data_IF_513080832305
#
_entry.id   IF_513080832305
#
_cell.length_a   1.000
_cell.length_b   1.000
_cell.length_c   1.000
_cell.angle_alpha   90.00
_cell.angle_beta   90.00
_cell.angle_gamma   90.00
#
_symmetry.space_group_name_H-M   'P 1'
#
loop_
_entity.id
_entity.type
_entity.pdbx_description
1 polymer ?
#
# COMPACT_ATOMS: atom_id res chain seq x y z
N UNK A 1 -12.02 6.90 -3.27
CA UNK A 1 -11.71 5.61 -4.16
C UNK A 1 -11.30 4.40 -3.17
N UNK A 2 -11.50 3.22 -3.81
CA UNK A 2 -11.46 1.78 -2.79
C UNK A 2 -10.43 0.76 -3.76
N UNK A 3 -9.73 0.69 -3.36
CA UNK A 3 -8.22 -0.46 -4.09
C UNK A 3 -8.15 -1.86 -3.55
N UNK A 4 -8.21 -2.59 -4.38
CA UNK A 4 -7.48 -3.85 -3.98
C UNK A 4 -5.84 -3.91 -4.06
N UNK A 5 -5.28 -4.90 -3.28
CA UNK A 5 -3.88 -5.13 -3.07
C UNK A 5 -3.34 -5.15 -4.65
N UNK A 6 -3.71 -5.90 -5.72
CA UNK A 6 -3.06 -5.53 -7.01
C UNK A 6 -2.83 -4.56 -7.25
N UNK A 7 -3.99 -3.54 -7.60
CA UNK A 7 -4.16 -2.14 -8.16
C UNK A 7 -3.32 -1.42 -7.22
N UNK A 8 -3.19 -1.38 -5.99
CA UNK A 8 -2.17 -0.71 -5.03
C UNK A 8 -0.95 -0.55 -5.42
N UNK A 9 -0.60 -2.08 -5.55
CA UNK A 9 1.22 -2.57 -6.08
C UNK A 9 0.92 -1.66 -7.59
N UNK A 10 0.48 -1.84 -8.75
CA UNK A 10 0.27 -0.98 -9.51
C UNK A 10 0.68 0.22 -9.43
N UNK A 11 0.10 1.13 -8.85
CA UNK A 11 0.24 2.37 -8.88
C UNK A 11 1.35 3.00 -7.52
N UNK A 12 1.67 2.28 -6.83
CA UNK A 12 3.26 2.49 -6.14
C UNK A 12 4.62 1.55 -6.48
N UNK A 13 4.37 0.97 -7.83
CA UNK A 13 5.10 0.07 -8.45
C UNK A 13 6.11 -0.78 -7.53
N UNK A 14 5.47 -1.38 -6.73
CA UNK A 14 5.63 -2.30 -5.88
C UNK A 14 4.97 -3.41 -6.24
N UNK A 15 5.57 -5.05 -5.82
CA UNK A 15 5.17 -6.29 -5.54
C UNK A 15 3.70 -6.21 -4.74
N UNK A 16 2.52 -6.95 -5.04
CA UNK A 16 1.01 -7.35 -4.14
C UNK A 16 1.58 -7.82 -3.05
N UNK A 17 2.67 -8.69 -3.22
CA UNK A 17 3.55 -9.34 -1.73
C UNK A 17 3.72 -8.30 -0.87
N UNK A 18 4.88 -7.67 -1.25
CA UNK A 18 5.15 -6.12 -0.44
C UNK A 18 3.75 -5.41 -0.07
N UNK A 19 2.98 -5.03 -0.49
CA UNK A 19 1.28 -4.50 0.32
C UNK A 19 0.59 -5.58 0.88
N UNK A 20 0.69 -6.68 0.41
CA UNK A 20 0.15 -7.66 1.88
C UNK A 20 1.08 -7.14 2.85
N UNK A 21 1.96 -7.60 3.38
CA UNK A 21 3.06 -7.23 4.04
C UNK A 21 3.21 -6.24 4.76
N UNK A 22 2.76 -5.10 4.31
CA UNK A 22 2.24 -3.47 4.68
C UNK A 22 1.29 -3.44 5.45
N UNK A 23 0.29 -4.85 4.65
CA UNK A 23 -1.61 -4.47 5.45
C UNK A 23 -1.46 -5.25 6.34
N UNK A 24 -0.79 -6.57 6.39
CA UNK A 24 -0.38 -7.34 7.59
C UNK A 24 0.18 -6.43 8.84
N UNK A 25 1.27 -5.52 8.41
CA UNK A 25 1.95 -4.59 9.74
C UNK A 25 1.01 -3.59 10.22
N UNK A 26 -0.26 -3.53 9.83
CA UNK A 26 -1.02 -2.48 9.75
C UNK A 26 -0.46 -1.13 9.45
N UNK A 27 0.12 -0.64 8.29
CA UNK A 27 0.82 0.21 7.85
C UNK A 27 0.30 1.09 7.42
N UNK A 28 -0.48 0.50 6.33
CA UNK A 28 -1.24 1.11 5.55
C UNK A 28 -2.56 1.90 6.11
N UNK A 29 -2.85 2.85 5.96
CA UNK A 29 -3.77 3.71 6.91
C UNK A 29 -5.28 3.13 6.02
N UNK A 30 -6.62 3.09 7.16
CA UNK A 30 -7.68 2.78 6.93
C UNK A 30 -7.70 1.64 5.93
N UNK A 31 -7.07 0.90 5.74
CA UNK A 31 -7.15 -0.34 5.07
C UNK A 31 -7.64 -1.46 5.58
N UNK A 32 -8.73 -2.56 5.22
CA UNK A 32 -9.25 -3.06 5.95
C UNK A 32 -9.65 -4.38 5.18
N UNK A 33 -9.80 -5.45 5.85
CA UNK A 33 -9.99 -6.92 5.44
C UNK A 33 -11.79 -7.08 4.78
N UNK A 34 -11.87 -7.35 3.28
CA UNK A 34 -13.42 -8.27 3.44
C UNK A 34 -13.26 -9.28 2.78
N UNK A 35 -13.67 -10.16 3.28
CA UNK A 35 -13.78 -12.24 3.13
C UNK A 35 -11.80 -12.15 2.85
N UNK A 36 -11.71 -12.30 1.48
CA UNK A 36 -10.15 -12.80 1.13
C UNK A 36 -9.44 -11.72 0.69
N UNK A 37 -10.07 -10.77 0.57
CA UNK A 37 -9.02 -9.62 -0.32
C UNK A 37 -9.13 -8.39 0.29
N UNK A 38 -8.13 -7.60 0.35
CA UNK A 38 -7.96 -5.85 0.83
C UNK A 38 -8.44 -5.43 0.37
N UNK A 39 -9.35 -4.07 1.28
CA UNK A 39 -9.69 -2.94 0.71
C UNK A 39 -8.62 -1.90 0.75
N UNK A 40 -8.01 -1.14 0.38
CA UNK A 40 -7.18 0.05 0.66
C UNK A 40 -7.41 1.24 0.18
N UNK A 41 -8.37 2.26 1.11
CA UNK A 41 -8.60 3.72 0.58
C UNK A 41 -7.06 4.38 0.18
N UNK A 42 -7.84 4.99 -1.11
CA UNK A 42 -6.85 6.04 -1.76
C UNK A 42 -6.83 7.30 -1.30
N UNK A 43 -5.73 8.17 -0.95
CA UNK A 43 -5.73 9.69 -0.32
C UNK A 43 -5.19 10.28 -1.12
N UNK A 44 -5.81 10.93 -1.99
CA UNK A 44 -4.67 12.10 -3.51
C UNK A 44 -4.62 11.16 -4.00
N UNK A 45 -5.50 9.57 -4.57
CA UNK A 45 -4.45 8.77 -5.46
C UNK A 45 -3.53 8.33 -5.04
N UNK A 46 -3.26 7.73 -3.98
CA UNK A 46 -1.96 7.10 -3.75
C UNK A 46 -2.55 6.61 -1.64
N UNK A 47 -2.35 4.97 -2.23
CA UNK A 47 -2.62 4.74 -0.62
C UNK A 47 -1.71 5.22 0.56
N UNK A 48 -2.06 5.39 1.30
CA UNK A 48 -1.83 6.59 2.37
C UNK A 48 -0.77 4.96 3.65
N UNK A 49 0.38 5.16 3.98
CA UNK A 49 1.24 4.11 4.42
C UNK A 49 2.29 5.20 5.54
N UNK A 50 2.57 4.59 6.59
CA UNK A 50 3.33 5.58 7.49
C UNK A 50 4.78 4.43 7.81
N UNK A 51 5.69 5.45 8.12
CA UNK A 51 7.06 5.53 7.64
C UNK A 51 7.33 3.81 8.49
N UNK A 52 8.43 3.54 8.60
CA UNK A 52 9.06 2.32 9.15
C UNK A 52 10.40 2.71 10.00
N UNK A 53 10.49 2.27 10.85
CA UNK A 53 11.29 2.86 11.88
C UNK A 53 12.65 2.60 11.85
N UNK A 54 13.14 1.24 11.14
CA UNK A 54 13.92 1.10 10.73
C UNK A 54 14.73 0.92 9.38
N UNK A 55 15.84 1.10 8.55
CA UNK A 55 16.27 0.62 7.92
C UNK A 55 16.11 2.14 6.82
N UNK A 56 16.11 1.89 5.25
CA UNK A 56 16.26 2.68 4.34
C UNK A 56 14.46 3.39 3.54
N UNK A 57 14.25 4.50 4.07
CA UNK A 57 13.54 5.23 3.68
C UNK A 57 12.95 4.75 2.08
N UNK A 58 11.30 4.33 2.13
CA UNK A 58 10.59 3.78 1.03
C UNK A 58 10.92 4.71 -0.11
N UNK A 59 11.36 4.09 -1.29
CA UNK A 59 11.26 4.89 -2.31
C UNK A 59 9.87 4.94 -3.81
N UNK A 60 8.91 3.84 -3.09
CA UNK A 60 7.84 3.69 -4.09
C UNK A 60 6.95 5.05 -4.30
N UNK A 61 7.11 6.06 -3.53
CA UNK A 61 6.26 7.20 -4.12
C UNK A 61 6.55 7.67 -5.23
N UNK A 62 7.99 7.20 -5.72
CA UNK A 62 8.14 7.86 -6.74
C UNK A 62 7.72 7.15 -8.03
N UNK A 63 6.86 8.03 -8.94
CA UNK A 63 6.43 7.59 -10.26
C UNK A 63 7.98 6.72 -10.91
N UNK A 64 7.85 5.77 -11.77
CA UNK A 64 8.88 5.28 -12.19
C UNK A 64 8.65 6.24 -13.64
N UNK A 65 9.97 7.18 -14.18
CA UNK A 65 9.62 7.88 -15.29
C UNK A 65 9.48 6.90 -16.34
#
# INVERSE_FOLDING_TARGET
MFVGSTQAAQLMGISARRIRQLLSGGRIQGAFKAGRSWIIPLVEGMPKVSEGTRGPKARWRRKRP
#
